data_IF_787811184033
#
_entry.id   IF_787811184033
#
_cell.length_a   1.000
_cell.length_b   1.000
_cell.length_c   1.000
_cell.angle_alpha   90.00
_cell.angle_beta   90.00
_cell.angle_gamma   90.00
#
_symmetry.space_group_name_H-M   'P 1'
#
loop_
_entity.id
_entity.type
_entity.pdbx_description
1 polymer ?
#
# COMPACT_ATOMS: atom_id res chain seq x y z
N UNK A 1 28.75 -14.19 -8.58
CA UNK A 1 28.44 -14.54 -7.98
C UNK A 1 27.48 -15.75 -8.44
N UNK A 2 27.27 -17.52 -8.50
CA UNK A 2 26.67 -18.02 -9.27
C UNK A 2 25.04 -18.07 -9.53
N UNK A 3 24.18 -19.05 -10.32
CA UNK A 3 23.05 -19.05 -10.13
C UNK A 3 22.88 -20.03 -8.44
N UNK A 4 21.77 -19.19 -7.76
CA UNK A 4 21.50 -20.00 -6.30
C UNK A 4 20.26 -21.01 -6.51
N UNK A 5 20.27 -21.76 -5.43
CA UNK A 5 19.40 -22.85 -5.18
C UNK A 5 18.37 -21.69 -4.00
N UNK A 6 16.99 -22.25 -3.57
CA UNK A 6 16.12 -21.29 -2.57
C UNK A 6 17.01 -21.16 -1.38
N UNK A 7 17.52 -22.41 -1.32
CA UNK A 7 18.05 -22.00 0.70
C UNK A 7 19.25 -21.41 0.53
N UNK A 8 20.22 -21.43 -0.31
CA UNK A 8 21.52 -20.25 -0.90
C UNK A 8 21.29 -19.07 -0.89
N UNK A 9 19.75 -18.79 -1.64
CA UNK A 9 19.19 -17.47 -1.72
C UNK A 9 18.92 -16.87 -0.47
N UNK A 10 18.32 -17.51 0.53
CA UNK A 10 17.26 -17.30 1.53
C UNK A 10 18.62 -16.81 2.38
N UNK A 11 19.73 -17.89 2.39
CA UNK A 11 20.53 -17.19 3.52
C UNK A 11 21.67 -16.23 2.92
N UNK A 12 21.87 -15.88 1.67
CA UNK A 12 22.38 -15.09 1.26
C UNK A 12 21.48 -13.40 1.33
N UNK A 13 20.44 -13.62 1.39
CA UNK A 13 19.18 -12.40 2.20
C UNK A 13 19.51 -12.42 3.82
N UNK A 14 19.58 -13.04 4.39
CA UNK A 14 19.90 -12.88 5.53
C UNK A 14 21.46 -12.16 5.86
N UNK A 15 21.90 -12.48 5.03
CA UNK A 15 23.58 -11.64 5.60
C UNK A 15 23.25 -9.76 4.90
N UNK A 16 21.83 -9.45 4.20
CA UNK A 16 22.06 -8.33 3.27
C UNK A 16 21.33 -7.41 4.02
N UNK A 17 20.90 -7.62 5.07
CA UNK A 17 19.92 -7.29 6.22
C UNK A 17 18.50 -6.56 5.07
N UNK A 18 17.42 -6.45 6.24
CA UNK A 18 15.82 -5.87 5.54
C UNK A 18 15.54 -4.47 5.15
N UNK A 19 16.55 -3.73 5.34
CA UNK A 19 16.51 -1.90 4.93
C UNK A 19 17.30 -2.37 3.12
N UNK A 20 17.76 -2.57 2.58
CA UNK A 20 18.38 -2.87 2.05
C UNK A 20 17.74 -3.06 0.58
N UNK A 21 18.01 -2.40 -0.64
CA UNK A 21 17.39 -2.88 -2.06
C UNK A 21 18.48 -3.83 -2.61
N UNK A 22 17.62 -4.64 -3.23
CA UNK A 22 18.12 -5.32 -4.40
C UNK A 22 17.90 -5.95 -5.83
N UNK A 23 18.66 -5.77 -6.41
CA UNK A 23 18.15 -6.43 -7.80
C UNK A 23 18.62 -7.84 -7.93
N UNK A 24 17.92 -8.72 -8.71
CA UNK A 24 17.26 -9.85 -8.40
C UNK A 24 17.33 -10.94 -10.23
N UNK A 25 17.71 -11.79 -10.29
CA UNK A 25 17.03 -12.38 -11.70
C UNK A 25 16.84 -14.03 -11.28
N UNK A 26 15.45 -14.44 -11.75
CA UNK A 26 15.01 -15.63 -11.57
C UNK A 26 15.94 -16.40 -13.38
N UNK A 27 16.16 -17.76 -13.21
CA UNK A 27 16.66 -18.55 -14.51
C UNK A 27 15.61 -19.73 -14.23
N UNK A 28 15.71 -20.03 -15.43
CA UNK A 28 15.24 -21.40 -15.82
C UNK A 28 16.26 -22.92 -15.65
N UNK A 29 16.26 -23.32 -15.81
CA UNK A 29 16.92 -24.81 -15.17
C UNK A 29 17.92 -24.97 -16.08
N UNK A 30 18.22 -24.51 -17.07
CA UNK A 30 19.05 -24.47 -18.02
C UNK A 30 20.38 -23.27 -18.36
N UNK A 31 19.81 -22.46 -17.09
CA UNK A 31 20.82 -21.68 -16.85
C UNK A 31 20.14 -19.82 -17.40
N UNK A 32 19.14 -19.74 -18.10
CA UNK A 32 19.07 -18.48 -19.03
C UNK A 32 18.08 -17.96 -18.08
N UNK A 33 18.42 -16.63 -17.62
CA UNK A 33 17.69 -16.03 -17.53
C UNK A 33 16.09 -15.13 -17.67
N UNK A 34 15.51 -15.57 -17.17
CA UNK A 34 13.84 -15.31 -17.77
C UNK A 34 13.46 -14.10 -17.36
N UNK A 35 13.49 -13.53 -15.92
CA UNK A 35 13.28 -12.66 -15.52
C UNK A 35 14.15 -11.81 -14.50
N UNK A 36 13.97 -10.37 -14.45
CA UNK A 36 14.65 -9.38 -13.47
C UNK A 36 13.56 -8.83 -13.08
N UNK A 37 14.14 -8.31 -11.50
CA UNK A 37 13.23 -7.46 -10.70
C UNK A 37 14.17 -6.78 -9.70
N UNK A 38 13.61 -5.61 -9.43
CA UNK A 38 13.93 -4.99 -7.99
C UNK A 38 13.03 -5.47 -7.09
N UNK A 39 13.66 -5.50 -5.40
CA UNK A 39 12.65 -5.75 -4.15
C UNK A 39 13.49 -5.81 -3.02
N UNK A 40 13.10 -5.74 -1.54
CA UNK A 40 13.53 -5.38 -0.75
C UNK A 40 13.50 -6.69 0.36
N UNK A 41 13.58 -7.31 1.30
CA UNK A 41 13.72 -8.40 2.32
C UNK A 41 13.09 -9.46 1.01
N UNK A 42 12.35 -10.69 1.25
CA UNK A 42 11.59 -11.65 0.53
C UNK A 42 11.09 -11.50 -0.62
N UNK A 43 11.26 -10.48 -1.28
CA UNK A 43 10.60 -10.24 -2.61
C UNK A 43 10.66 -11.10 -3.70
N UNK A 44 11.70 -11.34 -3.84
CA UNK A 44 12.19 -12.36 -4.72
C UNK A 44 11.54 -13.70 -4.69
N UNK A 45 11.24 -14.24 -3.78
CA UNK A 45 10.37 -15.43 -3.54
C UNK A 45 9.01 -15.17 -3.69
N UNK A 46 8.61 -13.84 -3.99
CA UNK A 46 7.20 -13.92 -4.27
C UNK A 46 6.49 -14.38 -5.42
N UNK A 47 7.47 -13.99 -6.40
CA UNK A 47 6.84 -14.77 -7.64
C UNK A 47 6.23 -16.37 -7.72
N UNK A 48 7.04 -17.10 -6.95
CA UNK A 48 6.47 -18.57 -6.50
C UNK A 48 5.15 -19.09 -6.05
N UNK A 49 5.52 -17.98 -5.11
CA UNK A 49 3.51 -18.06 -4.37
C UNK A 49 2.49 -17.22 -5.44
N UNK A 50 2.87 -16.52 -6.04
CA UNK A 50 2.26 -15.77 -6.95
C UNK A 50 1.66 -17.23 -7.75
N UNK A 51 2.82 -18.15 -8.26
CA UNK A 51 2.27 -18.97 -9.46
C UNK A 51 1.72 -20.21 -8.82
N UNK A 52 1.34 -20.03 -7.03
CA UNK A 52 0.25 -21.51 -7.57
C UNK A 52 -1.31 -20.73 -7.23
N UNK A 53 -1.24 -19.50 -7.98
CA UNK A 53 -3.10 -18.71 -7.66
C UNK A 53 -3.28 -18.79 -9.20
N UNK A 54 -4.30 -17.61 -9.88
CA UNK A 54 -4.77 -18.21 -10.73
C UNK A 54 -4.01 -17.01 -11.96
N UNK A 55 -3.62 -16.32 -11.67
CA UNK A 55 -2.71 -15.17 -12.33
C UNK A 55 -1.94 -15.87 -13.94
N UNK A 56 -2.04 -15.47 -15.23
CA UNK A 56 -1.57 -16.23 -16.15
C UNK A 56 -0.54 -15.86 -17.09
N UNK A 57 -0.06 -14.54 -16.35
CA UNK A 57 1.08 -13.92 -17.08
C UNK A 57 2.11 -14.96 -17.48
N UNK A 58 3.43 -14.07 -18.75
CA UNK A 58 4.42 -15.19 -19.04
C UNK A 58 5.02 -15.69 -18.17
N UNK A 59 5.54 -15.19 -17.12
CA UNK A 59 6.41 -15.31 -15.81
C UNK A 59 5.42 -16.29 -15.43
N UNK A 60 4.86 -16.25 -14.65
CA UNK A 60 4.08 -17.03 -13.85
C UNK A 60 3.88 -18.62 -14.54
N UNK A 61 3.63 -18.81 -15.83
CA UNK A 61 3.72 -20.09 -16.61
C UNK A 61 5.01 -20.15 -17.21
N UNK A 62 5.90 -19.33 -16.90
CA UNK A 62 7.04 -20.13 -17.01
C UNK A 62 7.58 -20.97 -15.68
N UNK A 63 6.80 -20.68 -14.01
CA UNK A 63 7.57 -21.28 -12.96
C UNK A 63 6.77 -22.48 -13.07
N UNK A 64 5.42 -21.91 -13.70
CA UNK A 64 4.73 -23.46 -13.53
C UNK A 64 5.34 -24.25 -14.60
N UNK A 65 5.37 -24.04 -15.70
CA UNK A 65 6.32 -25.12 -16.53
C UNK A 65 7.55 -26.15 -16.07
N UNK A 66 8.44 -24.99 -15.40
CA UNK A 66 9.46 -25.61 -14.72
C UNK A 66 9.23 -26.83 -13.56
N UNK A 67 8.21 -26.08 -12.76
CA UNK A 67 7.53 -26.74 -11.76
C UNK A 67 7.02 -28.44 -11.71
N UNK A 68 6.00 -28.38 -13.28
CA UNK A 68 5.33 -29.25 -13.57
C UNK A 68 6.57 -30.02 -14.15
N UNK A 69 7.85 -29.80 -14.89
CA UNK A 69 8.63 -30.82 -15.63
C UNK A 69 9.50 -31.51 -14.38
N UNK A 70 9.36 -31.23 -12.83
CA UNK A 70 9.64 -31.45 -12.00
C UNK A 70 11.33 -31.36 -11.66
N UNK A 71 11.29 -29.83 -12.01
CA UNK A 71 12.23 -29.00 -11.78
C UNK A 71 12.17 -27.45 -10.81
N UNK A 72 13.37 -26.76 -10.80
CA UNK A 72 13.50 -25.79 -9.87
C UNK A 72 13.67 -24.16 -10.47
N UNK A 73 13.17 -23.48 -10.52
CA UNK A 73 14.00 -22.18 -10.74
C UNK A 73 15.18 -21.85 -10.02
N UNK A 74 15.63 -21.54 -10.84
CA UNK A 74 17.74 -20.52 -10.01
C UNK A 74 16.85 -19.07 -9.93
N UNK A 75 17.92 -18.71 -8.82
CA UNK A 75 17.96 -17.62 -8.29
C UNK A 75 19.03 -16.52 -8.14
N UNK A 76 19.55 -15.03 -8.16
CA UNK A 76 20.59 -14.73 -8.09
C UNK A 76 20.33 -12.89 -7.90
N UNK A 77 20.58 -12.46 -6.88
CA UNK A 77 21.18 -11.61 -6.14
C UNK A 77 22.65 -10.77 -6.81
N UNK A 78 21.55 -10.24 -8.21
CA UNK A 78 22.73 -9.68 -8.63
C UNK A 78 23.40 -8.65 -7.99
N UNK A 79 23.21 -7.14 -7.45
CA UNK A 79 23.66 -6.30 -6.81
C UNK A 79 22.61 -5.67 -5.91
N UNK A 80 23.13 -5.27 -4.54
CA UNK A 80 22.43 -4.43 -3.17
C UNK A 80 22.47 -2.94 -3.62
N UNK A 81 21.71 -2.18 -2.93
CA UNK A 81 21.84 -1.17 -3.27
C UNK A 81 20.98 -0.15 -1.68
N UNK A 82 21.76 0.88 -1.11
CA UNK A 82 21.07 1.01 0.05
C UNK A 82 20.05 2.31 -0.23
N UNK A 83 20.07 2.48 -1.60
CA UNK A 83 18.61 3.76 -2.40
C UNK A 83 17.82 3.03 -3.33
N UNK A 84 16.48 2.97 -3.39
CA UNK A 84 15.56 2.51 -4.32
C UNK A 84 15.79 2.63 -5.45
N UNK A 85 16.71 4.00 -6.21
CA UNK A 85 16.60 5.03 -7.70
C UNK A 85 17.61 4.31 -8.05
N UNK A 86 18.89 3.70 -7.43
CA UNK A 86 19.96 3.39 -7.71
C UNK A 86 19.31 1.82 -8.18
N UNK A 87 18.55 0.74 -7.68
CA UNK A 87 18.59 -0.47 -7.93
C UNK A 87 17.22 -0.10 -9.10
N UNK A 88 16.60 1.02 -8.96
CA UNK A 88 15.53 0.57 -9.89
C UNK A 88 16.90 1.15 -11.50
N UNK A 89 17.21 2.02 -11.75
CA UNK A 89 17.91 2.14 -12.75
C UNK A 89 18.88 1.03 -13.17
N UNK A 90 19.53 0.11 -11.82
CA UNK A 90 20.20 -0.84 -12.75
C UNK A 90 19.38 -1.92 -12.62
N UNK A 91 17.75 -2.13 -12.69
CA UNK A 91 16.52 -2.85 -12.93
C UNK A 91 16.78 -3.06 -14.59
N UNK A 92 15.99 -1.48 -14.55
CA UNK A 92 16.07 -0.61 -15.89
C UNK A 92 17.25 -1.25 -17.10
N UNK A 93 18.29 -1.39 -16.41
CA UNK A 93 19.68 -1.30 -17.48
C UNK A 93 19.71 -2.82 -17.92
N UNK A 94 19.34 -3.49 -16.91
CA UNK A 94 19.79 -5.15 -17.24
C UNK A 94 18.27 -5.52 -17.64
N UNK A 95 17.14 -5.62 -17.48
CA UNK A 95 16.30 -5.34 -18.50
C UNK A 95 16.90 -5.08 -20.14
N UNK A 96 16.96 -3.80 -20.39
CA UNK A 96 17.58 -3.20 -22.04
C UNK A 96 18.95 -4.58 -22.06
N UNK A 97 19.70 -4.59 -21.07
CA UNK A 97 21.19 -5.75 -21.61
C UNK A 97 20.44 -6.84 -21.81
N UNK A 98 19.57 -7.46 -21.31
CA UNK A 98 19.46 -8.88 -21.75
C UNK A 98 17.95 -8.83 -22.30
N UNK A 99 17.14 -8.34 -22.73
CA UNK A 99 16.37 -8.17 -23.75
C UNK A 99 15.03 -9.09 -23.29
N UNK A 100 13.80 -8.42 -23.89
CA UNK A 100 12.46 -9.23 -23.38
C UNK A 100 11.85 -9.87 -24.51
N UNK A 101 11.47 -11.28 -24.43
CA UNK A 101 10.49 -11.87 -24.88
C UNK A 101 9.81 -11.38 -25.91
N UNK A 102 8.62 -10.74 -25.08
CA UNK A 102 7.24 -9.59 -25.86
C UNK A 102 7.69 -8.88 -27.13
N UNK A 103 8.91 -8.45 -27.10
CA UNK A 103 9.83 -7.14 -28.18
C UNK A 103 10.64 -8.23 -29.05
N UNK A 104 10.50 -9.79 -28.36
CA UNK A 104 11.90 -10.48 -29.59
C UNK A 104 13.42 -10.03 -29.61
N UNK A 105 13.49 -9.22 -28.11
CA UNK A 105 14.67 -8.35 -28.35
C UNK A 105 15.70 -9.50 -27.11
N UNK A 106 14.97 -10.56 -26.01
CA UNK A 106 15.72 -11.38 -25.55
C UNK A 106 14.78 -12.36 -24.69
N UNK A 107 15.19 -13.40 -23.54
CA UNK A 107 14.62 -13.88 -23.20
C UNK A 107 14.24 -13.84 -21.65
N UNK A 108 13.85 -12.55 -21.46
CA UNK A 108 12.72 -11.87 -20.38
C UNK A 108 11.40 -11.94 -20.19
N UNK A 109 10.90 -12.12 -19.53
CA UNK A 109 9.53 -12.71 -20.01
C UNK A 109 8.96 -11.25 -19.04
N UNK A 110 9.45 -10.35 -18.70
CA UNK A 110 9.13 -8.77 -18.25
C UNK A 110 8.58 -8.05 -19.01
N UNK A 111 6.98 -7.24 -18.64
CA UNK A 111 6.55 -7.27 -19.42
C UNK A 111 6.30 -5.31 -19.47
N UNK A 112 7.44 -4.94 -19.54
CA UNK A 112 7.39 -3.49 -19.04
C UNK A 112 9.29 -3.71 -18.87
N UNK A 113 9.90 -2.08 -19.38
CA UNK A 113 11.38 -2.12 -19.46
C UNK A 113 12.08 -1.60 -17.90
N UNK A 114 11.17 -2.47 -16.99
CA UNK A 114 11.94 -1.80 -15.87
C UNK A 114 11.26 -0.52 -15.28
N UNK A 115 11.28 -0.03 -13.91
CA UNK A 115 10.47 1.06 -13.98
C UNK A 115 9.38 0.95 -13.23
N UNK A 116 8.59 0.24 -13.78
CA UNK A 116 6.99 -0.41 -13.87
C UNK A 116 6.96 -1.37 -12.36
N UNK A 117 7.31 -0.96 -11.50
CA UNK A 117 6.49 -1.14 -9.68
C UNK A 117 6.25 0.11 -9.26
N UNK A 118 4.98 0.63 -8.96
CA UNK A 118 4.57 2.15 -8.83
C UNK A 118 6.20 2.78 -8.63
N UNK A 119 7.19 2.72 -9.47
CA UNK A 119 8.20 3.48 -9.83
C UNK A 119 8.74 4.18 -11.32
N UNK A 120 7.53 3.57 -11.95
CA UNK A 120 7.69 4.04 -13.87
C UNK A 120 7.54 5.54 -14.30
N UNK A 121 7.69 6.63 -12.95
CA UNK A 121 7.21 8.12 -13.58
C UNK A 121 8.46 8.98 -12.91
N UNK A 122 8.80 9.88 -13.93
CA UNK A 122 9.98 10.86 -13.30
C UNK A 122 9.76 10.74 -11.75
N UNK A 123 10.64 11.23 -10.81
CA UNK A 123 10.43 12.20 -9.83
C UNK A 123 8.87 13.72 -9.88
N UNK A 124 9.19 13.94 -11.03
CA UNK A 124 8.28 14.92 -11.38
C UNK A 124 7.19 13.94 -12.08
N UNK A 125 6.69 12.80 -12.32
CA UNK A 125 5.72 12.06 -12.77
C UNK A 125 5.25 11.02 -11.28
N UNK A 126 6.27 10.97 -10.95
CA UNK A 126 6.06 10.59 -9.80
C UNK A 126 4.95 11.35 -8.46
N UNK A 127 5.84 12.44 -8.41
CA UNK A 127 5.26 13.96 -8.00
C UNK A 127 3.63 13.77 -8.11
N UNK A 128 3.38 13.81 -10.44
CA UNK A 128 2.36 14.42 -10.70
C UNK A 128 0.94 13.02 -10.46
N UNK A 129 1.81 11.78 -9.92
CA UNK A 129 0.80 10.80 -10.23
C UNK A 129 0.28 10.51 -8.80
N UNK A 130 1.54 10.46 -7.77
CA UNK A 130 0.96 11.02 -6.44
C UNK A 130 0.25 12.14 -5.91
N UNK A 131 0.42 13.23 -6.60
CA UNK A 131 -0.93 14.42 -6.83
C UNK A 131 -2.05 14.42 -7.30
N UNK A 132 -1.62 13.45 -8.19
CA UNK A 132 -2.91 13.28 -8.98
C UNK A 132 -3.90 12.19 -8.02
N UNK A 133 -2.72 11.27 -7.29
CA UNK A 133 -3.87 9.76 -6.69
C UNK A 133 -4.19 10.57 -5.08
N UNK A 134 -2.97 11.35 -4.58
CA UNK A 134 -3.11 11.86 -2.96
C UNK A 134 -3.31 13.24 -2.90
N UNK A 135 -2.54 13.89 -4.07
CA UNK A 135 -2.82 15.75 -3.81
C UNK A 135 -3.87 16.19 -4.15
N UNK A 136 -4.20 17.54 -3.65
CA UNK A 136 -5.11 17.83 -3.63
C UNK A 136 -6.47 18.57 -5.02
N UNK A 137 -5.26 18.39 -6.08
CA UNK A 137 -5.43 18.25 -7.07
C UNK A 137 -5.82 17.16 -8.17
N UNK A 138 -6.40 15.98 -7.34
CA UNK A 138 -6.81 14.85 -8.15
C UNK A 138 -7.93 15.12 -8.50
N UNK A 139 -7.88 14.54 -9.84
CA UNK A 139 -9.59 14.59 -10.63
C UNK A 139 -10.69 13.98 -9.91
N UNK A 140 -11.92 14.71 -9.83
CA UNK A 140 -13.03 14.18 -9.72
C UNK A 140 -13.42 14.04 -8.14
N UNK A 141 -14.26 13.18 -7.63
CA UNK A 141 -14.28 12.88 -6.14
C UNK A 141 -13.26 12.34 -5.26
N UNK A 142 -12.23 12.51 -6.29
CA UNK A 142 -10.35 12.03 -5.29
C UNK A 142 -10.42 13.11 -5.05
N UNK A 143 -10.13 14.43 -5.53
CA UNK A 143 -9.61 15.74 -5.37
C UNK A 143 -10.52 16.22 -3.95
N UNK A 144 -11.87 16.26 -4.08
CA UNK A 144 -12.64 16.33 -3.33
C UNK A 144 -12.25 15.79 -2.15
N UNK A 145 -11.84 14.47 -2.01
CA UNK A 145 -11.59 13.74 -0.30
C UNK A 145 -10.40 14.56 0.01
N UNK A 146 -8.96 14.70 -1.44
CA UNK A 146 -7.85 15.04 -0.92
C UNK A 146 -7.61 16.64 -0.17
N UNK A 147 -8.52 17.08 -0.34
CA UNK A 147 -8.67 18.87 -0.25
C UNK A 147 -9.30 18.80 0.90
N UNK A 148 -10.61 17.90 1.35
CA UNK A 148 -10.88 18.21 2.50
C UNK A 148 -9.94 17.43 3.46
N UNK A 149 -9.55 16.48 3.67
CA UNK A 149 -8.51 15.56 4.65
C UNK A 149 -7.25 16.46 4.75
N UNK A 150 -6.46 17.01 4.09
CA UNK A 150 -5.77 17.57 4.01
C UNK A 150 -5.41 19.07 4.94
N UNK A 151 -6.64 19.86 4.47
CA UNK A 151 -6.73 21.04 5.47
C UNK A 151 -7.06 20.24 7.35
N UNK A 152 -7.20 19.13 6.90
CA UNK A 152 -7.54 18.55 8.64
C UNK A 152 -6.03 17.83 9.29
N UNK A 153 -5.20 16.95 8.13
CA UNK A 153 -4.31 16.64 8.04
C UNK A 153 -3.12 16.20 7.06
N UNK A 154 -2.39 17.11 7.34
CA UNK A 154 -1.12 17.55 5.80
C UNK A 154 -0.12 16.63 5.76
N UNK A 155 0.07 15.82 6.73
CA UNK A 155 1.06 14.70 7.58
C UNK A 155 0.63 13.62 7.22
N UNK A 156 0.44 12.75 5.86
CA UNK A 156 -0.09 11.52 6.08
C UNK A 156 0.36 10.77 4.31
N UNK A 157 1.32 9.92 4.32
CA UNK A 157 1.42 9.01 3.45
C UNK A 157 0.38 8.82 2.57
N UNK A 158 -0.79 8.66 2.69
CA UNK A 158 -2.13 8.39 1.88
C UNK A 158 -3.55 9.16 2.43
N UNK A 159 -4.14 9.39 1.56
CA UNK A 159 -5.44 10.00 2.31
C UNK A 159 -6.30 8.40 2.30
N UNK A 160 -7.08 8.33 3.84
CA UNK A 160 -7.68 7.19 3.99
C UNK A 160 -8.95 7.58 3.57
N UNK A 161 -9.43 8.61 3.46
CA UNK A 161 -11.23 8.71 3.18
C UNK A 161 -11.06 8.53 1.26
N UNK A 162 -11.68 7.97 1.19
CA UNK A 162 -12.18 7.70 -0.80
C UNK A 162 -13.63 7.95 -1.20
N UNK A 163 -13.49 8.08 -2.43
CA UNK A 163 -15.03 8.05 -2.99
C UNK A 163 -15.71 6.77 -3.05
N UNK A 164 -16.84 6.64 -2.52
CA UNK A 164 -17.60 5.25 -2.10
C UNK A 164 -17.60 4.81 -3.43
N UNK A 165 -18.14 5.28 -4.52
CA UNK A 165 -18.39 4.99 -6.12
C UNK A 165 -17.24 3.41 -6.32
N UNK A 166 -15.69 4.47 -6.43
CA UNK A 166 -14.38 3.62 -6.79
C UNK A 166 -14.10 2.24 -5.63
N UNK A 167 -14.70 2.35 -4.29
CA UNK A 167 -13.97 1.84 -3.43
C UNK A 167 -14.43 0.67 -3.46
N UNK A 168 -13.85 -0.96 -3.49
CA UNK A 168 -14.41 -1.91 -3.04
C UNK A 168 -14.65 -2.15 -1.40
N UNK A 169 -15.42 -2.14 -0.65
CA UNK A 169 -15.61 -2.17 0.92
C UNK A 169 -15.73 -3.78 1.12
N UNK A 170 -15.17 -3.77 1.89
CA UNK A 170 -15.16 -5.25 2.80
C UNK A 170 -15.26 -4.89 4.53
N UNK A 171 -16.19 -5.82 5.40
CA UNK A 171 -16.17 -5.74 6.61
C UNK A 171 -14.94 -5.44 7.25
N UNK A 172 -14.97 -4.45 8.04
CA UNK A 172 -13.92 -4.22 8.68
C UNK A 172 -13.99 -5.34 10.22
N UNK A 173 -12.91 -6.11 10.12
CA UNK A 173 -12.17 -6.83 11.38
C UNK A 173 -11.23 -6.40 11.58
N UNK A 174 -11.25 -6.64 12.88
CA UNK A 174 -9.88 -6.39 13.84
C UNK A 174 -8.66 -8.16 13.43
N UNK A 175 -7.68 -7.91 12.77
CA UNK A 175 -6.41 -8.62 12.41
C UNK A 175 -5.97 -9.02 13.28
N UNK A 176 -5.07 -10.20 13.65
CA UNK A 176 -4.54 -10.65 14.32
C UNK A 176 -3.38 -9.67 14.91
N UNK A 177 -3.17 -9.31 15.78
CA UNK A 177 -1.73 -8.00 15.76
C UNK A 177 -2.35 -6.80 16.55
N UNK A 178 -1.81 -6.11 17.74
CA UNK A 178 -2.38 -4.88 17.99
C UNK A 178 -1.10 -4.16 16.98
N UNK A 179 -1.72 -3.23 17.05
CA UNK A 179 -1.11 -1.45 16.31
C UNK A 179 -1.05 -0.62 17.40
N UNK A 180 -0.14 0.41 17.29
CA UNK A 180 -0.14 1.75 17.96
C UNK A 180 -0.96 2.71 17.36
N UNK A 181 -1.68 3.53 18.18
CA UNK A 181 -2.04 4.82 17.40
C UNK A 181 -1.37 5.78 16.52
N UNK A 182 -2.25 6.23 15.61
CA UNK A 182 -1.42 7.01 14.60
C UNK A 182 -1.93 8.48 13.94
N UNK A 183 -1.10 9.45 13.82
CA UNK A 183 -2.13 10.65 13.24
C UNK A 183 -2.81 10.35 12.04
N UNK A 184 -2.51 9.47 11.12
CA UNK A 184 -3.67 8.71 10.10
C UNK A 184 -4.64 8.06 10.17
N UNK A 185 -4.88 7.61 11.46
CA UNK A 185 -5.68 6.85 11.98
C UNK A 185 -6.70 7.84 12.53
N UNK A 186 -6.66 8.34 13.52
CA UNK A 186 -7.35 9.58 14.21
C UNK A 186 -7.49 10.13 13.41
N UNK A 187 -7.29 10.98 12.16
CA UNK A 187 -7.52 12.03 11.44
C UNK A 187 -8.52 11.47 10.63
N UNK A 188 -8.76 9.87 10.15
CA UNK A 188 -10.27 9.59 9.68
C UNK A 188 -11.02 9.14 10.19
N UNK A 189 -10.79 9.38 11.44
CA UNK A 189 -11.93 9.24 12.82
C UNK A 189 -12.81 10.71 12.59
N UNK A 190 -11.54 11.65 12.99
CA UNK A 190 -12.03 13.03 12.89
C UNK A 190 -13.23 13.45 12.03
N UNK A 191 -12.58 12.93 10.35
CA UNK A 191 -12.59 13.60 9.06
C UNK A 191 -14.26 13.21 9.25
N UNK A 192 -14.60 12.28 9.26
CA UNK A 192 -15.99 11.36 9.66
C UNK A 192 -16.65 12.04 10.36
N UNK A 193 -16.10 12.41 11.25
CA UNK A 193 -16.95 13.52 12.32
C UNK A 193 -17.30 14.16 12.24
N UNK A 194 -16.53 15.60 11.46
CA UNK A 194 -16.87 16.50 10.62
C UNK A 194 -17.54 16.47 9.86
N UNK A 195 -17.37 15.45 8.57
CA UNK A 195 -18.21 15.70 7.68
C UNK A 195 -20.05 15.16 8.29
N UNK A 196 -19.79 14.64 9.51
CA UNK A 196 -21.30 13.80 9.84
C UNK A 196 -21.55 14.95 10.60
N UNK A 197 -21.05 15.77 11.18
CA UNK A 197 -21.29 17.44 12.62
C UNK A 197 -21.40 15.77 13.70
N UNK A 198 -20.83 15.04 13.59
CA UNK A 198 -20.40 14.46 15.18
C UNK A 198 -19.67 14.53 16.20
N UNK A 199 -20.35 15.20 17.46
CA UNK A 199 -19.10 15.57 18.32
C UNK A 199 -17.78 14.49 18.43
N UNK A 200 -16.76 14.88 18.90
CA UNK A 200 -16.20 14.06 19.45
C UNK A 200 -15.47 13.80 21.12
N UNK A 201 -16.25 13.08 21.17
CA UNK A 201 -16.45 12.50 23.09
C UNK A 201 -16.25 11.31 23.06
N UNK A 202 -15.80 10.45 23.91
CA UNK A 202 -15.79 8.87 24.50
C UNK A 202 -17.40 8.38 23.95
N UNK A 203 -17.50 7.13 23.82
CA UNK A 203 -18.70 6.66 23.01
C UNK A 203 -19.31 7.14 21.85
N UNK A 204 -18.62 8.25 21.29
CA UNK A 204 -19.34 8.92 20.18
C UNK A 204 -19.46 7.58 18.83
N UNK A 205 -20.63 8.07 17.80
CA UNK A 205 -20.64 6.73 17.12
C UNK A 205 -20.32 7.63 15.60
N UNK A 206 -19.31 7.35 15.20
CA UNK A 206 -18.40 8.02 13.92
C UNK A 206 -18.98 6.95 12.44
N UNK A 207 -20.00 7.43 11.56
CA UNK A 207 -19.66 6.60 10.99
C UNK A 207 -18.97 6.51 9.79
N UNK A 208 -19.12 5.04 9.01
CA UNK A 208 -17.94 4.49 8.05
C UNK A 208 -18.15 5.87 6.95
N UNK A 209 -19.27 5.92 6.58
CA UNK A 209 -19.53 7.04 5.21
C UNK A 209 -19.42 8.43 5.70
N UNK A 210 -19.42 9.01 4.51
CA UNK A 210 -19.11 10.55 5.23
C UNK A 210 -19.65 11.62 3.86
N UNK A 211 -20.21 12.09 3.67
CA UNK A 211 -20.37 13.01 2.68
C UNK A 211 -19.55 14.53 2.61
N UNK A 212 -19.16 14.82 1.33
CA UNK A 212 -17.96 15.86 1.44
C UNK A 212 -18.22 16.40 0.06
N UNK A 213 -18.76 18.12 0.02
CA UNK A 213 -19.24 18.50 -1.32
C UNK A 213 -19.76 17.54 -1.96
N UNK A 214 -21.37 17.35 -1.41
CA UNK A 214 -22.52 16.39 -1.82
C UNK A 214 -21.61 15.05 -2.80
N UNK A 215 -20.34 14.56 -2.52
CA UNK A 215 -20.07 13.28 -2.76
C UNK A 215 -19.75 12.76 -1.59
N UNK A 216 -20.02 11.12 -2.22
CA UNK A 216 -20.32 10.63 -0.63
C UNK A 216 -18.99 9.73 -0.79
N UNK A 217 -18.81 9.42 0.45
CA UNK A 217 -16.86 9.44 0.64
C UNK A 217 -17.06 8.28 2.00
N UNK A 218 -15.95 7.52 1.96
CA UNK A 218 -16.02 6.67 3.02
C UNK A 218 -14.56 6.22 3.48
N UNK A 219 -14.35 5.53 4.58
CA UNK A 219 -13.03 5.63 5.37
C UNK A 219 -12.85 4.11 4.78
N UNK A 220 -11.79 4.12 4.24
CA UNK A 220 -11.15 2.64 3.25
C UNK A 220 -10.36 1.68 4.37
N UNK A 221 -10.44 0.73 3.90
CA UNK A 221 -10.55 -0.67 4.69
C UNK A 221 -9.57 -1.26 5.59
N UNK A 222 -7.89 -0.76 4.90
CA UNK A 222 -6.81 -0.66 5.35
C UNK A 222 -7.28 0.28 7.30
N UNK A 223 -7.33 1.60 7.06
CA UNK A 223 -6.88 2.03 8.23
C UNK A 223 -8.46 1.81 8.58
N UNK A 224 -10.01 1.55 8.63
CA UNK A 224 -10.84 0.78 9.40
C UNK A 224 -10.59 -0.13 10.07
N UNK A 225 -9.38 -1.43 9.29
CA UNK A 225 -9.01 -2.27 10.48
C UNK A 225 -8.09 -1.48 11.76
N UNK A 226 -6.89 -1.01 11.00
CA UNK A 226 -6.33 -0.65 11.89
C UNK A 226 -6.18 -0.11 13.45
N UNK A 227 -7.84 1.09 12.75
CA UNK A 227 -8.00 1.89 13.67
C UNK A 227 -9.10 0.59 15.27
N UNK A 228 -8.95 -0.35 14.63
CA UNK A 228 -10.11 -1.26 15.39
C UNK A 228 -8.64 -1.88 16.03
N UNK A 229 -7.66 -2.18 15.56
CA UNK A 229 -6.42 -3.21 15.58
C UNK A 229 -5.43 -2.14 16.98
N UNK A 230 -5.78 -0.54 17.05
CA UNK A 230 -5.20 0.05 17.32
C UNK A 230 -6.26 0.40 19.19
N UNK A 231 -7.41 -0.08 19.19
CA UNK A 231 -8.09 0.30 20.14
C UNK A 231 -9.06 1.44 20.37
N UNK A 232 -8.87 1.80 19.04
CA UNK A 232 -8.70 3.47 19.04
C UNK A 232 -10.99 3.72 18.67
N UNK A 233 -11.45 2.49 18.31
CA UNK A 233 -12.41 2.30 18.41
C UNK A 233 -13.38 1.24 18.34
N UNK A 234 -14.09 0.93 18.79
CA UNK A 234 -15.25 -0.20 18.68
C UNK A 234 -15.95 -0.22 17.41
N UNK A 235 -16.00 -1.72 16.51
CA UNK A 235 -16.63 -1.65 15.24
C UNK A 235 -18.66 -1.67 16.19
N UNK A 236 -19.21 -1.19 15.23
CA UNK A 236 -20.72 -1.20 14.86
C UNK A 236 -21.14 -1.94 13.51
N UNK A 237 -21.27 -2.89 13.47
CA UNK A 237 -21.20 -3.83 12.64
C UNK A 237 -22.72 -3.27 11.87
N UNK A 238 -22.72 -3.44 10.44
CA UNK A 238 -23.89 -3.57 9.47
C UNK A 238 -23.84 -4.65 8.23
N UNK A 239 -25.29 -4.64 7.68
CA UNK A 239 -25.51 -5.31 6.45
C UNK A 239 -24.76 -5.46 5.45
N UNK A 240 -24.20 -4.00 5.13
CA UNK A 240 -23.71 -3.62 4.43
C UNK A 240 -21.68 -2.89 4.76
N UNK A 241 -21.03 -3.62 4.59
CA UNK A 241 -19.46 -2.65 5.01
C UNK A 241 -19.67 -1.08 5.00
N UNK A 242 -19.87 -0.35 4.25
CA UNK A 242 -20.12 0.80 3.69
C UNK A 242 -21.00 1.32 5.24
N UNK A 243 -22.39 1.17 5.50
CA UNK A 243 -22.85 1.06 6.72
C UNK A 243 -22.59 1.15 8.33
N UNK A 244 -21.19 0.21 8.39
CA UNK A 244 -20.79 0.26 9.26
C UNK A 244 -20.22 1.46 10.26
N UNK A 245 -20.42 2.09 11.54
CA UNK A 245 -20.32 2.95 12.01
C UNK A 245 -18.85 2.38 13.58
N UNK A 246 -17.97 3.62 13.87
CA UNK A 246 -17.22 3.68 14.43
C UNK A 246 -17.04 3.67 16.46
N UNK A 247 -17.45 2.89 17.17
CA UNK A 247 -18.02 3.83 18.63
C UNK A 247 -16.74 4.47 19.22
N UNK A 248 -16.32 5.32 19.15
CA UNK A 248 -15.08 5.75 19.73
C UNK A 248 -14.91 5.37 21.42
N UNK A 249 -13.74 4.66 21.39
CA UNK A 249 -12.87 4.65 22.90
C UNK A 249 -12.18 5.54 23.42
N UNK A 250 -12.07 5.45 25.06
CA UNK A 250 -11.33 6.74 25.83
C UNK A 250 -10.08 6.75 25.01
N UNK A 251 -9.15 5.51 24.74
CA UNK A 251 -8.09 5.68 24.33
C UNK A 251 -8.01 6.39 22.53
N UNK A 252 -9.16 6.45 21.75
CA UNK A 252 -9.59 6.94 20.67
C UNK A 252 -9.60 8.34 20.71
N UNK A 253 -10.56 8.66 22.14
CA UNK A 253 -10.88 10.28 21.90
C UNK A 253 -8.87 10.87 22.76
N UNK A 254 -8.59 10.26 23.19
CA UNK A 254 -7.34 11.11 24.12
C UNK A 254 -6.03 11.32 22.74
N UNK A 255 -6.42 9.89 21.80
CA UNK A 255 -5.76 9.54 20.80
C UNK A 255 -5.82 11.09 19.44
N UNK A 256 -6.81 11.58 19.50
CA UNK A 256 -6.96 12.39 18.75
C UNK A 256 -6.89 14.08 19.16
N UNK A 257 -6.90 13.83 20.39
CA UNK A 257 -6.43 15.12 21.27
C UNK A 257 -4.96 15.66 21.11
N UNK A 258 -4.37 14.02 21.23
CA UNK A 258 -2.95 13.81 21.69
C UNK A 258 -2.69 14.27 20.02
N UNK A 259 -2.64 13.86 19.05
CA UNK A 259 -2.29 14.02 17.79
C UNK A 259 -2.45 14.70 16.37
N UNK A 260 -4.06 15.45 16.66
CA UNK A 260 -4.29 16.74 16.00
C UNK A 260 -4.21 17.85 16.86
N UNK A 261 -4.38 19.33 16.02
CA UNK A 261 -4.59 20.32 16.24
C UNK A 261 -6.02 20.68 16.97
N UNK A 262 -6.59 20.63 18.20
CA UNK A 262 -7.78 20.84 19.06
C UNK A 262 -8.05 21.88 18.29
N UNK A 263 -7.51 23.12 17.95
CA UNK A 263 -7.97 24.75 17.44
C UNK A 263 -9.18 24.29 16.27
N UNK A 264 -8.03 23.47 15.22
CA UNK A 264 -8.66 23.13 14.27
C UNK A 264 -10.44 22.40 14.34
N UNK A 265 -10.41 21.51 15.56
CA UNK A 265 -11.27 20.06 15.80
C UNK A 265 -13.04 21.62 16.38
N UNK A 266 -11.99 22.49 17.39
CA UNK A 266 -12.86 23.48 17.97
C UNK A 266 -13.42 24.42 16.64
N UNK A 267 -12.84 24.87 16.07
CA UNK A 267 -13.39 25.68 14.79
C UNK A 267 -13.81 24.95 13.84
N UNK A 268 -14.04 23.44 13.80
CA UNK A 268 -15.21 22.67 12.59
C UNK A 268 -16.05 22.34 13.28
N UNK A 269 -16.50 22.64 15.07
CA UNK A 269 -17.28 22.60 15.70
C UNK A 269 -17.84 21.19 16.27
N UNK A 270 -16.52 20.00 16.24
CA UNK A 270 -16.92 19.06 16.71
C UNK A 270 -15.81 18.57 17.76
N UNK A 271 -15.27 19.49 18.65
CA UNK A 271 -15.02 19.50 19.90
C UNK A 271 -15.84 20.88 20.62
N UNK A 272 -15.56 20.21 21.86
CA UNK A 272 -16.06 21.35 23.12
C UNK A 272 -15.32 21.98 23.99
N UNK A 273 -15.15 23.35 24.04
CA UNK A 273 -13.66 24.01 24.52
C UNK A 273 -14.12 23.28 26.03
N UNK A 274 -12.75 22.93 26.50
CA UNK A 274 -12.33 22.50 28.00
C UNK A 274 -12.58 24.37 28.82
N UNK A 275 -13.65 23.95 29.83
CA UNK A 275 -13.81 25.02 30.94
C UNK A 275 -12.39 25.47 31.33
#
# INVERSE_FOLDING_TARGET
MGVLTKAEAEEALAQIGREVFYVYLLYRPDGTPFYVGKGRGRRIFHHEREALGLGRTHKLNTIRAVTRAGATIGYRIHQVFEREAECLGHEIELIRTFGRHDLGTGPLTNLTDGGEGTSGLSEETLRRIDAALHGPDAPGERGIANRFFLRLCEEVSSVPVRPLATTLLAHSAPHRGPRKPSKRMVAALAASAIANRVLIEPRAVIPRKLVVEDAPMVIENGVASDLLRAGLAQLIGAANPGDESFLLSSVGYEAILTFLDQATLLSAGVLLPHL
#
